data_IF_784413128177
#
_entry.id   IF_784413128177
#
_cell.length_a   1.000
_cell.length_b   1.000
_cell.length_c   1.000
_cell.angle_alpha   90.00
_cell.angle_beta   90.00
_cell.angle_gamma   90.00
#
_symmetry.space_group_name_H-M   'P 1'
#
loop_
_entity.id
_entity.type
_entity.pdbx_description
1 polymer ?
#
# COMPACT_ATOMS: atom_id res chain seq x y z
N UNK A 1 14.91 1.44 -8.31
CA UNK A 1 13.65 0.60 -8.82
C UNK A 1 14.20 0.55 -10.37
N UNK A 2 14.07 -0.36 -10.89
CA UNK A 2 14.18 -0.37 -12.78
C UNK A 2 13.09 -1.30 -13.14
N UNK A 3 12.69 -0.74 -14.58
CA UNK A 3 11.42 -1.76 -14.99
C UNK A 3 11.92 -3.23 -15.17
N UNK A 4 13.18 -3.76 -15.37
CA UNK A 4 13.18 -5.10 -14.56
C UNK A 4 12.95 -5.70 -13.68
N UNK A 5 13.57 -4.45 -12.34
CA UNK A 5 12.89 -5.21 -11.12
C UNK A 5 11.65 -5.30 -10.64
N UNK A 6 10.76 -4.27 -11.02
CA UNK A 6 9.41 -4.36 -11.41
C UNK A 6 8.84 -5.36 -12.35
N UNK A 7 9.43 -6.00 -13.06
CA UNK A 7 8.96 -7.02 -13.62
C UNK A 7 9.00 -8.38 -13.29
N UNK A 8 9.93 -8.41 -12.67
CA UNK A 8 10.38 -9.77 -11.57
C UNK A 8 9.34 -10.10 -10.49
N UNK A 9 9.09 -8.64 -9.96
CA UNK A 9 8.23 -8.64 -8.81
C UNK A 9 6.65 -8.57 -9.40
N UNK A 10 6.64 -8.14 -10.61
CA UNK A 10 4.88 -8.46 -10.62
C UNK A 10 4.10 -9.40 -10.59
N UNK A 11 4.73 -10.92 -11.06
CA UNK A 11 4.05 -12.36 -10.89
C UNK A 11 3.94 -12.48 -9.41
N UNK A 12 4.64 -12.06 -8.74
CA UNK A 12 4.12 -12.32 -6.63
C UNK A 12 3.19 -11.29 -6.60
N UNK A 13 3.04 -10.09 -6.99
CA UNK A 13 2.34 -9.11 -6.65
C UNK A 13 1.28 -9.19 -7.27
N UNK A 14 0.78 -10.11 -8.94
CA UNK A 14 -0.14 -10.35 -9.04
C UNK A 14 -1.23 -11.23 -8.61
N UNK A 15 0.04 -12.41 -8.02
CA UNK A 15 -1.05 -13.46 -7.50
C UNK A 15 -1.54 -12.75 -6.21
N UNK A 16 -0.80 -12.09 -5.07
CA UNK A 16 -1.34 -11.86 -3.98
C UNK A 16 -2.62 -11.16 -4.37
N UNK A 17 -2.55 -9.68 -5.40
CA UNK A 17 -3.29 -9.45 -5.79
C UNK A 17 -4.75 -10.88 -6.09
N UNK A 18 -4.54 -11.56 -6.73
CA UNK A 18 -5.68 -12.25 -7.19
C UNK A 18 -5.95 -13.08 -6.05
N UNK A 19 -5.22 -13.87 -5.13
CA UNK A 19 -5.68 -14.28 -3.54
C UNK A 19 -6.80 -13.91 -3.35
N UNK A 20 -6.59 -12.86 -3.12
CA UNK A 20 -7.82 -11.52 -2.26
C UNK A 20 -8.62 -11.11 -3.01
N UNK A 21 -8.96 -11.43 -4.11
CA UNK A 21 -9.75 -10.57 -5.61
C UNK A 21 -9.77 -9.11 -5.54
N UNK A 22 -8.46 -8.52 -5.51
CA UNK A 22 -8.12 -7.25 -5.58
C UNK A 22 -7.82 -7.06 -7.00
N UNK A 23 -7.80 -5.98 -7.63
CA UNK A 23 -7.79 -5.31 -8.79
C UNK A 23 -7.03 -4.47 -8.43
N UNK A 24 -5.19 -4.30 -9.29
CA UNK A 24 -4.41 -2.82 -9.33
C UNK A 24 -3.53 -3.23 -10.19
N UNK A 25 -2.75 -2.62 -10.13
CA UNK A 25 -1.41 -2.24 -10.94
C UNK A 25 -0.16 -1.45 -10.21
N UNK A 26 0.84 -2.10 -11.41
CA UNK A 26 2.02 -1.66 -10.51
C UNK A 26 3.04 -0.84 -11.54
N UNK A 27 3.91 0.07 -11.16
CA UNK A 27 4.66 1.19 -11.99
C UNK A 27 5.56 1.21 -11.09
N UNK A 28 6.90 2.27 -11.44
CA UNK A 28 7.86 2.62 -11.49
C UNK A 28 8.03 4.29 -10.93
N UNK A 29 7.80 4.87 -9.74
CA UNK A 29 8.24 6.68 -9.80
C UNK A 29 9.59 6.69 -9.61
N UNK A 30 9.51 8.30 -10.39
CA UNK A 30 11.52 8.66 -10.03
C UNK A 30 12.49 7.63 -9.71
N UNK A 31 12.14 6.37 -10.70
CA UNK A 31 13.47 5.58 -10.76
C UNK A 31 13.65 4.52 -9.29
N UNK A 32 12.87 5.46 -8.41
CA UNK A 32 12.97 4.55 -6.90
C UNK A 32 12.30 4.14 -6.41
N UNK A 33 11.27 4.11 -6.81
CA UNK A 33 9.53 3.88 -6.10
C UNK A 33 9.29 2.73 -7.02
N UNK A 34 8.40 1.38 -5.79
CA UNK A 34 7.61 0.40 -6.74
C UNK A 34 6.48 1.14 -6.00
N UNK A 35 5.43 1.75 -6.94
CA UNK A 35 3.76 1.99 -7.13
C UNK A 35 3.38 0.94 -6.94
N UNK A 36 2.29 0.70 -6.13
CA UNK A 36 0.84 -0.65 -6.68
C UNK A 36 -0.61 0.27 -6.38
N UNK A 37 -1.47 0.44 -7.47
CA UNK A 37 -2.20 1.32 -7.46
C UNK A 37 -3.35 0.77 -7.40
N UNK A 38 -4.31 0.58 -5.83
CA UNK A 38 -5.22 -0.51 -6.12
C UNK A 38 -7.17 0.24 -6.76
N UNK A 39 -7.67 -0.59 -6.81
CA UNK A 39 -8.34 -0.05 -8.10
C UNK A 39 -10.13 -0.17 -7.71
N UNK A 40 -9.77 -1.63 -7.31
CA UNK A 40 -11.25 -2.03 -6.86
C UNK A 40 -11.00 -3.72 -6.45
N UNK A 41 -11.59 -4.33 -5.92
CA UNK A 41 -11.84 -5.55 -4.96
C UNK A 41 -12.46 -6.04 -3.70
N UNK A 42 -12.44 -6.99 -3.51
CA UNK A 42 -13.60 -7.97 -2.39
C UNK A 42 -13.26 -7.69 -0.84
N UNK A 43 -12.35 -6.50 -0.62
CA UNK A 43 -12.14 -6.09 0.65
C UNK A 43 -12.58 -4.53 1.08
N UNK A 44 -13.18 -4.06 1.59
CA UNK A 44 -13.21 -2.54 2.07
C UNK A 44 -12.12 -2.33 2.70
N UNK A 45 -11.08 -1.74 2.33
CA UNK A 45 -9.48 -1.32 2.73
C UNK A 45 -10.31 0.19 2.82
N UNK A 46 -10.92 1.02 2.75
CA UNK A 46 -10.90 2.20 3.01
C UNK A 46 -12.38 2.18 4.27
N UNK A 47 -12.95 1.56 4.79
CA UNK A 47 -14.05 1.29 5.38
C UNK A 47 -13.21 0.69 6.91
N UNK A 48 -12.35 -0.13 6.44
CA UNK A 48 -11.93 -0.81 7.27
C UNK A 48 -10.55 -0.34 8.64
N UNK A 49 -10.11 0.65 7.54
CA UNK A 49 -8.59 1.38 8.00
C UNK A 49 -9.86 3.04 8.69
N UNK A 50 -10.90 3.55 7.93
CA UNK A 50 -11.50 4.46 8.94
C UNK A 50 -12.26 4.64 10.56
N UNK A 51 -12.72 3.05 10.14
CA UNK A 51 -13.56 2.73 11.49
C UNK A 51 -12.23 2.41 12.57
N UNK A 52 -11.39 2.12 11.97
CA UNK A 52 -10.08 2.63 13.05
C UNK A 52 -9.58 3.63 13.55
N UNK A 53 -9.32 4.53 12.53
CA UNK A 53 -8.99 5.35 12.45
C UNK A 53 -9.40 6.58 13.36
N UNK A 54 -10.94 6.55 13.24
CA UNK A 54 -12.13 7.60 14.12
C UNK A 54 -11.69 6.97 15.47
N UNK A 55 -11.76 5.77 15.78
CA UNK A 55 -11.40 5.22 17.21
C UNK A 55 -10.26 5.48 17.92
N UNK A 56 -8.96 6.85 16.77
CA UNK A 56 -7.87 6.84 17.67
C UNK A 56 -8.07 8.17 18.03
N UNK A 57 -7.85 8.75 19.48
CA UNK A 57 -8.06 9.96 20.19
C UNK A 57 -7.24 10.88 19.16
N UNK A 58 -7.53 12.02 18.72
CA UNK A 58 -6.40 13.20 17.75
C UNK A 58 -6.17 12.88 16.88
N UNK A 59 -6.67 11.54 15.90
CA UNK A 59 -6.38 11.25 14.95
C UNK A 59 -7.39 12.71 13.53
N UNK A 60 -6.52 12.62 12.31
CA UNK A 60 -7.16 13.24 11.39
C UNK A 60 -8.70 12.99 11.10
N UNK A 61 -9.37 11.99 11.26
CA UNK A 61 -10.76 11.43 11.33
C UNK A 61 -11.54 11.06 12.64
N UNK A 62 -10.78 11.79 13.44
CA UNK A 62 -11.42 11.79 14.86
C UNK A 62 -11.98 12.96 14.61
N UNK A 63 -11.17 14.04 14.26
CA UNK A 63 -11.21 15.84 13.90
C UNK A 63 -12.57 15.58 12.76
N UNK A 64 -12.30 14.79 12.12
CA UNK A 64 -12.62 15.16 10.16
C UNK A 64 -13.36 13.85 10.48
N UNK A 65 -14.21 13.83 10.37
CA UNK A 65 -15.47 12.40 10.03
C UNK A 65 -16.09 12.17 8.96
N UNK A 66 -15.33 12.78 7.94
CA UNK A 66 -15.36 12.33 6.35
C UNK A 66 -14.62 11.06 6.23
N UNK A 67 -15.64 9.66 5.57
CA UNK A 67 -14.80 8.93 5.10
C UNK A 67 -14.28 9.04 3.64
N UNK A 68 -12.83 8.76 3.34
CA UNK A 68 -12.53 9.56 2.25
C UNK A 68 -12.97 8.61 0.92
N UNK A 69 -12.40 8.85 -0.32
CA UNK A 69 -12.71 7.93 -1.09
C UNK A 69 -11.36 7.23 -1.88
N UNK A 70 -10.47 8.07 -1.56
CA UNK A 70 -9.14 6.88 -1.64
C UNK A 70 -7.84 7.46 -0.92
N UNK A 71 -6.65 6.66 -0.83
CA UNK A 71 -6.54 7.09 0.43
C UNK A 71 -4.61 6.57 -0.09
N UNK A 72 -3.54 7.02 0.15
CA UNK A 72 -1.98 6.62 0.12
C UNK A 72 -2.19 6.10 1.58
N UNK A 73 -1.34 4.69 1.38
CA UNK A 73 -1.03 3.97 2.63
C UNK A 73 0.34 4.42 2.68
N UNK A 74 0.24 4.16 4.62
CA UNK A 74 1.56 3.98 5.02
C UNK A 74 1.95 2.82 5.50
N UNK A 75 2.89 2.21 4.49
CA UNK A 75 3.62 0.70 4.80
C UNK A 75 4.21 0.84 6.04
N UNK A 76 4.51 1.60 6.99
CA UNK A 76 4.93 1.65 8.53
C UNK A 76 3.88 1.43 9.33
N UNK A 77 2.30 2.11 9.32
CA UNK A 77 1.76 1.87 9.81
C UNK A 77 0.48 1.05 10.12
N UNK A 78 0.28 -0.21 8.83
CA UNK A 78 -0.08 -1.09 8.30
C UNK A 78 -0.89 -1.86 9.13
N UNK A 79 -0.31 -2.24 10.16
CA UNK A 79 -0.59 -3.27 11.34
C UNK A 79 -1.43 -2.38 12.30
N UNK A 80 -1.50 -1.09 12.57
CA UNK A 80 -2.18 -0.47 13.17
C UNK A 80 -3.23 0.11 12.83
N UNK A 81 -3.62 0.13 11.27
CA UNK A 81 -4.59 0.82 10.24
C UNK A 81 -5.16 -0.36 9.77
N UNK A 82 -5.07 -1.14 9.81
CA UNK A 82 -6.10 -2.42 8.92
C UNK A 82 -5.97 -3.23 10.32
N UNK A 83 -7.21 -4.33 9.79
CA UNK A 83 -7.59 -5.37 10.50
C UNK A 83 -8.16 -6.62 10.07
N UNK A 84 -7.97 -8.09 10.16
CA UNK A 84 -8.68 -8.96 9.58
C UNK A 84 -8.04 -9.41 8.29
N UNK A 85 -8.91 -9.56 7.35
CA UNK A 85 -8.37 -10.00 6.34
C UNK A 85 -8.32 -8.42 5.33
N UNK A 86 -8.37 -7.37 5.81
CA UNK A 86 -7.45 -6.38 5.20
C UNK A 86 -6.32 -5.69 5.41
N UNK A 87 -5.77 -6.55 7.06
CA UNK A 87 -4.73 -6.74 7.18
C UNK A 87 -3.70 -7.52 6.44
N UNK A 88 -3.77 -8.49 6.61
CA UNK A 88 -3.57 -9.71 5.99
C UNK A 88 -3.29 -9.41 4.31
N UNK A 89 -4.04 -9.23 3.42
CA UNK A 89 -3.82 -8.20 2.31
C UNK A 89 -2.89 -7.18 2.38
N UNK A 90 -2.77 -6.61 3.10
CA UNK A 90 -1.86 -5.56 3.05
C UNK A 90 -0.48 -5.91 3.36
N UNK A 91 -0.66 -6.76 4.60
CA UNK A 91 0.69 -7.15 4.59
C UNK A 91 1.60 -8.28 3.85
N UNK A 92 0.68 -8.64 2.98
CA UNK A 92 1.33 -9.62 2.36
C UNK A 92 1.67 -8.87 0.59
N UNK A 93 0.83 -8.06 0.79
CA UNK A 93 0.96 -7.06 -0.63
C UNK A 93 2.24 -6.25 -0.25
N UNK A 94 2.95 -5.57 0.64
CA UNK A 94 3.70 -5.36 1.14
C UNK A 94 5.23 -6.16 1.03
N UNK A 95 4.90 -7.01 1.68
CA UNK A 95 6.02 -8.22 1.48
C UNK A 95 6.62 -8.78 0.13
N UNK A 96 5.27 -8.89 -0.66
CA UNK A 96 5.80 -9.32 -2.25
C UNK A 96 5.89 -8.06 -2.59
N UNK A 97 5.66 -6.66 -2.65
CA UNK A 97 6.41 -5.17 -3.28
C UNK A 97 7.96 -5.19 -3.00
N UNK A 98 8.18 -5.77 -1.57
CA UNK A 98 9.35 -5.81 -0.75
C UNK A 98 10.51 -7.19 -1.00
N UNK A 99 9.93 -8.00 -1.62
CA UNK A 99 10.76 -9.35 -1.98
C UNK A 99 12.02 -8.86 -2.42
N UNK A 100 13.37 -9.64 -1.91
CA UNK A 100 14.49 -8.91 -2.56
C UNK A 100 14.86 -7.37 -2.32
N UNK A 101 14.10 -6.51 -1.54
CA UNK A 101 14.79 -5.17 -1.62
C UNK A 101 15.57 -5.53 -0.12
N UNK A 102 16.85 -4.36 -0.37
CA UNK A 102 17.67 -4.03 0.68
C UNK A 102 17.74 -2.87 0.99
N UNK A 103 18.09 -2.38 2.35
CA UNK A 103 18.21 -0.95 3.21
C UNK A 103 19.53 -1.45 3.95
N UNK A 104 20.84 -0.89 3.46
CA UNK A 104 21.92 -0.43 4.02
C UNK A 104 22.32 0.52 4.89
N UNK A 105 21.44 1.51 4.43
CA UNK A 105 21.46 2.77 5.01
C UNK A 105 22.35 3.26 6.34
N UNK A 106 23.01 4.00 6.04
CA UNK A 106 23.89 4.33 7.45
C UNK A 106 23.72 5.90 7.52
N UNK A 107 22.87 5.88 8.68
CA UNK A 107 22.99 7.52 9.18
C UNK A 107 23.85 8.83 9.63
N UNK A 108 25.26 7.50 9.98
CA UNK A 108 26.26 8.69 10.44
C UNK A 108 26.89 9.10 8.62
N UNK A 109 27.02 8.52 7.54
CA UNK A 109 27.67 8.61 6.59
C UNK A 109 27.03 9.22 5.47
N UNK A 110 26.09 9.54 5.75
CA UNK A 110 24.82 10.43 4.35
C UNK A 110 24.81 9.27 3.19
N UNK A 111 24.75 7.71 3.90
CA UNK A 111 24.76 6.84 2.78
C UNK A 111 23.74 6.59 2.70
N UNK A 112 22.83 6.72 1.58
CA UNK A 112 21.29 5.98 1.43
C UNK A 112 21.36 4.84 0.40
N UNK A 113 21.69 3.43 0.88
CA UNK A 113 21.60 2.46 0.15
C UNK A 113 20.28 1.60 0.49
N UNK A 114 19.33 2.12 -0.17
CA UNK A 114 17.98 1.71 -0.24
C UNK A 114 18.06 0.87 -1.83
N UNK A 115 17.10 0.19 -1.68
CA UNK A 115 17.45 -1.03 -3.07
C UNK A 115 15.92 -0.31 -4.11
N UNK A 116 14.68 0.20 -3.56
CA UNK A 116 14.29 0.88 -3.84
C UNK A 116 12.77 1.25 -2.28
N UNK A 117 12.14 2.12 -2.64
CA UNK A 117 10.74 3.02 -2.25
C UNK A 117 9.50 2.02 -2.31
N UNK A 118 8.67 2.12 -0.89
CA UNK A 118 7.12 1.54 -1.36
C UNK A 118 6.27 2.50 -1.44
N UNK A 119 5.18 2.55 -2.50
CA UNK A 119 3.82 3.35 -2.28
C UNK A 119 2.64 2.64 -2.65
N UNK A 120 1.62 2.38 -2.13
CA UNK A 120 0.53 1.76 -2.31
C UNK A 120 -0.76 3.33 -2.43
N UNK A 121 -1.42 2.77 -3.13
CA UNK A 121 -2.53 4.08 -3.46
C UNK A 121 -3.82 3.05 -3.96
N UNK A 122 -4.73 3.34 -2.76
CA UNK A 122 -6.32 2.73 -3.01
C UNK A 122 -6.85 3.84 -3.44
N UNK A 123 -7.31 3.64 -4.74
CA UNK A 123 -7.89 4.74 -5.53
C UNK A 123 -6.93 5.74 -5.37
N UNK A 124 -8.08 6.38 -6.58
CA UNK A 124 -6.97 8.34 -6.67
C UNK A 124 -8.01 9.12 -6.89
N UNK A 125 -7.51 10.42 -6.73
CA UNK A 125 -8.58 11.62 -6.77
C UNK A 125 -9.95 11.49 -7.48
N UNK A 126 -9.25 11.34 -8.77
CA UNK A 126 -9.94 11.51 -10.32
C UNK A 126 -10.97 9.96 -10.49
N UNK A 127 -10.48 8.81 -9.70
CA UNK A 127 -10.65 7.48 -9.86
C UNK A 127 -11.18 6.91 -8.45
N UNK A 128 -11.72 7.34 -7.81
CA UNK A 128 -12.12 6.33 -6.35
C UNK A 128 -11.81 5.40 -6.30
N UNK A 129 -11.42 4.48 -5.21
CA UNK A 129 -11.73 2.77 -4.69
C UNK A 129 -12.88 2.32 -4.87
N UNK A 130 -12.67 1.69 -5.70
CA UNK A 130 -14.42 0.74 -5.72
C UNK A 130 -13.98 -0.75 -5.44
N UNK A 131 -15.06 -0.69 -3.89
CA UNK A 131 -15.33 -1.94 -3.36
C UNK A 131 -16.38 -2.85 -4.13
N UNK A 132 -15.98 -3.84 -4.29
CA UNK A 132 -17.01 -5.09 -5.06
C UNK A 132 -17.72 -6.38 -3.80
N UNK A 133 -18.59 -5.79 -3.82
CA UNK A 133 -19.11 -7.38 -3.28
C UNK A 133 -19.37 -8.48 -3.99
#
# INVERSE_FOLDING_TARGET
MSQETKAKLAPAIKEVLKKYGMKGTIGVKNHSTLVCNIKSGKIDLIGNMYDIAIKKPKSYYDKNKVKPTYMQVNEFSIKENYSETALDFMMDLKEAMNLGNHDNSDIQSDCFDIGWYLSINVGNWDKPYQYIN
#
